data_IF_953045059982
#
_entry.id   IF_953045059982
#
_cell.length_a   1.000
_cell.length_b   1.000
_cell.length_c   1.000
_cell.angle_alpha   90.00
_cell.angle_beta   90.00
_cell.angle_gamma   90.00
#
_symmetry.space_group_name_H-M   'P 1'
#
loop_
_entity.id
_entity.type
_entity.pdbx_description
1 polymer ?
#
# COMPACT_ATOMS: atom_id res chain seq x y z
N UNK A 1 -15.48 16.80 3.25
CA UNK A 1 -15.35 18.09 2.97
C UNK A 1 -16.18 18.66 2.19
N UNK A 2 -15.85 18.31 0.88
CA UNK A 2 -16.75 18.69 -0.24
C UNK A 2 -17.81 18.20 -0.37
N UNK A 3 -18.60 17.36 0.08
CA UNK A 3 -19.78 17.20 0.17
C UNK A 3 -20.42 17.95 0.97
N UNK A 4 -19.87 18.32 2.53
CA UNK A 4 -20.31 19.56 3.20
C UNK A 4 -20.22 20.70 2.89
N UNK A 5 -19.25 20.91 2.05
CA UNK A 5 -19.56 22.33 1.22
C UNK A 5 -20.34 22.76 0.62
N UNK A 6 -20.38 21.63 -0.58
CA UNK A 6 -21.77 21.87 -1.62
C UNK A 6 -22.54 21.70 -0.83
N UNK A 7 -23.44 21.17 0.46
CA UNK A 7 -24.64 20.98 1.21
C UNK A 7 -24.57 23.20 1.58
N UNK A 8 -23.62 23.10 2.52
CA UNK A 8 -23.61 24.31 2.71
C UNK A 8 -24.21 25.49 1.74
N UNK A 9 -23.23 25.54 0.64
CA UNK A 9 -23.66 26.34 -0.42
C UNK A 9 -24.67 26.20 -1.07
N UNK A 10 -25.61 25.30 -1.15
CA UNK A 10 -26.83 25.09 -1.64
C UNK A 10 -28.04 25.58 -1.01
N UNK A 11 -27.65 24.99 0.34
CA UNK A 11 -28.68 25.67 1.69
C UNK A 11 -28.37 26.91 1.28
N UNK A 12 -27.45 28.11 1.10
CA UNK A 12 -27.50 29.47 1.09
C UNK A 12 -28.36 29.71 -0.25
N UNK A 13 -27.94 29.16 -1.06
CA UNK A 13 -28.90 29.97 -2.60
C UNK A 13 -29.91 29.40 -2.00
N UNK A 14 -30.27 28.33 -1.33
CA UNK A 14 -31.92 28.05 -1.77
C UNK A 14 -32.77 28.99 -0.63
N UNK A 15 -32.12 29.00 0.62
CA UNK A 15 -32.66 30.60 1.50
C UNK A 15 -32.78 31.83 0.79
N UNK A 16 -31.96 32.07 -0.69
CA UNK A 16 -31.87 33.33 -1.17
C UNK A 16 -32.59 33.35 -2.05
N UNK A 17 -33.21 32.13 -2.64
CA UNK A 17 -34.35 32.54 -3.98
C UNK A 17 -33.93 32.69 -5.19
N UNK A 18 -32.53 33.20 -5.26
CA UNK A 18 -32.34 33.17 -6.64
C UNK A 18 -30.92 32.24 -6.80
N UNK A 19 -31.12 31.07 -7.80
CA UNK A 19 -29.92 30.16 -8.47
C UNK A 19 -29.42 30.62 -9.95
N UNK A 20 -28.89 31.75 -9.89
CA UNK A 20 -27.52 32.21 -10.69
C UNK A 20 -26.36 31.25 -10.94
N UNK A 21 -25.85 31.20 -11.86
CA UNK A 21 -24.73 30.28 -11.98
C UNK A 21 -23.40 30.66 -11.53
N UNK A 22 -23.29 32.45 -11.76
CA UNK A 22 -22.70 33.13 -10.35
C UNK A 22 -22.46 32.06 -8.80
N UNK A 23 -23.13 32.45 -8.57
CA UNK A 23 -23.75 31.68 -6.81
C UNK A 23 -23.30 30.40 -6.67
N UNK A 24 -23.47 29.38 -8.10
CA UNK A 24 -22.78 28.16 -7.88
C UNK A 24 -21.18 27.85 -8.04
N UNK A 25 -20.42 28.72 -9.18
CA UNK A 25 -19.08 28.75 -9.46
C UNK A 25 -18.51 28.48 -8.64
N UNK A 26 -18.61 29.45 -7.65
CA UNK A 26 -16.93 29.46 -5.98
C UNK A 26 -17.03 28.49 -5.78
N UNK A 27 -18.50 27.82 -4.87
CA UNK A 27 -18.21 26.48 -3.96
C UNK A 27 -17.85 25.54 -4.77
N UNK A 28 -18.40 25.19 -5.57
CA UNK A 28 -17.86 24.02 -6.56
C UNK A 28 -16.44 24.30 -6.93
N UNK A 29 -15.61 25.12 -7.26
CA UNK A 29 -14.58 25.64 -7.29
C UNK A 29 -13.61 24.64 -6.42
N UNK A 30 -13.72 25.47 -5.22
CA UNK A 30 -13.73 25.01 -3.60
C UNK A 30 -13.58 23.15 -3.23
N UNK A 31 -14.66 22.70 -3.45
CA UNK A 31 -14.88 21.28 -3.38
C UNK A 31 -14.33 20.38 -4.23
N UNK A 32 -13.58 21.01 -6.18
CA UNK A 32 -12.53 20.42 -6.38
C UNK A 32 -11.62 20.32 -6.12
N UNK A 33 -10.86 21.42 -5.20
CA UNK A 33 -9.42 22.15 -4.84
C UNK A 33 -9.55 20.87 -3.71
N UNK A 34 -10.18 20.73 -2.89
CA UNK A 34 -10.51 19.79 -1.88
C UNK A 34 -10.61 17.89 -2.05
N UNK A 35 -10.79 18.00 -2.89
CA UNK A 35 -10.63 16.63 -3.67
C UNK A 35 -9.50 16.12 -4.33
N UNK A 36 -8.78 17.53 -5.03
CA UNK A 36 -7.53 17.29 -5.30
C UNK A 36 -6.31 16.97 -4.27
N UNK A 37 -6.62 17.86 -3.51
CA UNK A 37 -5.78 17.83 -1.88
C UNK A 37 -6.11 16.00 -1.25
N UNK A 38 -7.47 15.91 -1.17
CA UNK A 38 -7.29 14.63 -0.71
C UNK A 38 -6.52 13.44 -1.48
N UNK A 39 -6.83 13.67 -2.81
CA UNK A 39 -6.25 12.57 -3.67
C UNK A 39 -4.45 12.69 -3.80
N UNK A 40 -3.64 14.34 -3.51
CA UNK A 40 -2.77 14.40 -3.28
C UNK A 40 -2.05 13.95 -2.17
N UNK A 41 -2.38 13.95 -0.85
CA UNK A 41 -2.30 12.75 0.32
C UNK A 41 -2.77 11.60 -0.09
N UNK A 42 -3.68 10.90 -0.32
CA UNK A 42 -3.91 9.54 -0.34
C UNK A 42 -3.15 8.91 -1.13
N UNK A 43 -2.61 8.93 -2.63
CA UNK A 43 -1.43 7.97 -3.44
C UNK A 43 -0.37 7.98 -2.54
N UNK A 44 0.64 9.24 -2.28
CA UNK A 44 1.72 8.60 -1.27
C UNK A 44 1.76 8.05 0.01
N UNK A 45 0.43 8.07 0.31
CA UNK A 45 0.55 7.35 2.16
C UNK A 45 0.33 6.22 1.40
N UNK A 46 -0.77 5.30 0.14
CA UNK A 46 -0.98 4.52 0.22
C UNK A 46 0.40 3.49 -0.32
N UNK A 47 0.92 3.92 -1.15
CA UNK A 47 2.16 3.86 -1.60
C UNK A 47 3.74 3.89 -0.80
N UNK A 48 3.49 4.49 0.45
CA UNK A 48 4.60 4.05 1.91
C UNK A 48 3.78 2.84 2.40
N UNK A 49 2.50 2.38 2.50
CA UNK A 49 1.78 1.81 3.09
C UNK A 49 2.44 0.22 2.34
N UNK A 50 2.37 0.10 1.43
CA UNK A 50 2.71 -0.86 0.64
C UNK A 50 4.41 -1.47 0.60
N UNK A 51 4.78 -0.24 0.43
CA UNK A 51 6.61 -0.49 0.73
C UNK A 51 6.80 -0.59 1.92
N UNK A 52 5.95 -0.60 3.04
CA UNK A 52 6.61 -0.98 4.37
C UNK A 52 6.35 -2.53 4.10
N UNK A 53 4.63 -2.51 4.02
CA UNK A 53 4.68 -4.25 3.81
C UNK A 53 5.07 -5.27 3.50
N UNK A 54 5.80 -4.73 2.02
CA UNK A 54 6.69 -5.38 1.56
C UNK A 54 7.98 -5.91 2.20
N UNK A 55 8.48 -4.39 3.09
CA UNK A 55 9.84 -5.00 3.67
C UNK A 55 9.07 -5.96 5.03
N UNK A 56 8.11 -6.09 5.69
CA UNK A 56 7.86 -6.58 6.61
C UNK A 56 7.43 -8.19 6.12
N UNK A 57 7.25 -8.08 4.93
CA UNK A 57 7.53 -9.52 4.33
C UNK A 57 8.71 -10.33 3.87
N UNK A 58 9.39 -9.87 3.51
CA UNK A 58 10.81 -9.94 3.57
C UNK A 58 11.71 -10.36 5.11
N UNK A 59 11.56 -9.35 6.10
CA UNK A 59 11.98 -9.19 7.45
C UNK A 59 11.16 -10.67 8.09
N UNK A 60 9.97 -11.12 8.04
CA UNK A 60 9.43 -12.11 8.35
C UNK A 60 9.73 -13.44 7.56
N UNK A 61 10.14 -13.34 6.38
CA UNK A 61 10.59 -14.35 5.51
C UNK A 61 12.13 -14.82 5.70
N UNK A 62 13.26 -14.00 6.18
CA UNK A 62 14.48 -13.84 6.94
C UNK A 62 14.24 -14.90 8.48
N UNK A 63 12.91 -14.11 9.27
CA UNK A 63 13.02 -14.68 10.28
C UNK A 63 12.79 -16.40 10.04
N UNK A 64 11.80 -16.24 9.19
CA UNK A 64 11.40 -17.90 9.10
C UNK A 64 12.45 -19.01 8.56
N UNK A 65 13.61 -18.30 7.94
CA UNK A 65 14.60 -18.79 7.31
C UNK A 65 15.27 -19.49 8.71
N UNK A 66 15.50 -18.43 9.44
CA UNK A 66 16.22 -18.69 10.50
C UNK A 66 15.57 -19.85 11.41
N UNK A 67 14.26 -19.60 12.00
CA UNK A 67 14.03 -20.82 12.39
C UNK A 67 13.88 -21.76 11.74
N UNK A 68 13.61 -22.18 10.82
CA UNK A 68 14.01 -23.76 10.14
C UNK A 68 15.46 -24.13 10.28
N UNK A 69 16.20 -22.74 10.10
CA UNK A 69 17.73 -23.57 10.44
C UNK A 69 18.28 -24.13 11.99
N UNK A 70 17.73 -23.23 12.89
CA UNK A 70 17.45 -23.42 14.10
C UNK A 70 16.87 -24.96 14.61
N UNK A 71 15.89 -24.86 13.63
CA UNK A 71 15.24 -26.07 13.90
C UNK A 71 15.52 -27.37 13.34
N UNK A 72 16.77 -27.09 12.55
CA UNK A 72 17.14 -28.13 11.73
C UNK A 72 18.06 -28.29 12.56
N UNK A 73 19.33 -27.79 12.96
CA UNK A 73 20.19 -28.00 13.77
C UNK A 73 20.07 -28.58 15.48
N UNK A 74 18.90 -28.42 16.00
CA UNK A 74 18.68 -28.89 16.95
C UNK A 74 18.12 -30.65 16.76
N UNK A 75 17.57 -30.45 15.66
CA UNK A 75 16.94 -31.89 15.66
C UNK A 75 18.37 -32.54 14.67
N UNK A 76 19.02 -32.24 13.97
CA UNK A 76 20.03 -32.88 13.33
C UNK A 76 21.59 -32.85 14.08
N UNK A 77 21.58 -32.18 14.71
CA UNK A 77 23.12 -31.69 15.76
C UNK A 77 24.01 -31.53 14.42
N UNK A 78 24.14 -31.29 13.35
CA UNK A 78 24.84 -30.25 12.55
C UNK A 78 24.36 -29.34 11.62
N UNK A 79 25.22 -28.34 11.92
CA UNK A 79 24.90 -26.67 11.09
C UNK A 79 24.57 -27.28 9.73
N UNK A 80 23.04 -26.80 9.41
CA UNK A 80 23.04 -27.22 7.68
C UNK A 80 23.69 -25.74 7.40
N UNK A 81 24.75 -26.43 6.44
CA UNK A 81 25.50 -25.32 5.79
C UNK A 81 24.78 -25.07 4.63
N UNK A 82 24.19 -24.38 4.76
CA UNK A 82 22.90 -23.70 3.08
C UNK A 82 23.90 -22.43 2.38
N UNK A 83 25.22 -23.24 1.85
CA UNK A 83 26.21 -22.54 0.96
C UNK A 83 26.43 -23.84 -0.25
N UNK A 84 26.29 -25.10 0.08
CA UNK A 84 26.33 -26.06 -1.23
C UNK A 84 25.48 -25.79 -1.93
N UNK A 85 25.62 -25.18 -3.07
CA UNK A 85 24.67 -25.00 -4.28
C UNK A 85 24.65 -26.87 -4.49
N UNK A 86 23.38 -27.52 -3.93
CA UNK A 86 23.38 -28.63 -4.60
C UNK A 86 23.70 -29.28 -5.99
N UNK A 87 25.53 -29.88 -6.41
CA UNK A 87 26.02 -29.91 -7.62
C UNK A 87 25.10 -30.69 -8.21
N UNK A 88 24.08 -30.45 -9.03
CA UNK A 88 23.14 -31.19 -9.80
C UNK A 88 24.54 -31.56 -11.44
N UNK A 89 24.44 -32.75 -10.74
CA UNK A 89 25.35 -33.58 -11.76
C UNK A 89 24.04 -34.09 -12.66
N UNK A 90 24.36 -33.48 -13.79
CA UNK A 90 23.08 -34.42 -15.12
C UNK A 90 23.42 -36.34 -14.86
N UNK A 91 22.44 -36.76 -14.88
CA UNK A 91 22.91 -38.05 -14.78
C UNK A 91 23.19 -38.52 -16.34
N UNK A 92 24.37 -39.62 -16.42
CA UNK A 92 24.93 -39.55 -17.48
C UNK A 92 24.46 -40.86 -17.98
N UNK A 93 23.68 -40.59 -19.39
CA UNK A 93 22.87 -41.42 -20.12
C UNK A 93 23.91 -42.49 -21.03
N UNK A 94 23.73 -43.50 -20.24
CA UNK A 94 24.50 -44.66 -20.79
C UNK A 94 24.08 -45.14 -22.38
N UNK A 95 25.13 -45.07 -23.03
CA UNK A 95 24.91 -46.19 -24.40
C UNK A 95 24.49 -47.45 -24.19
#
# INVERSE_FOLDING_TARGET
>A
GTVWGIYHALLAIGTSGQSTIDKVAGPIGEALIMTALGLAVAIPAVLGYNALVRGNKSILGSLNSFAHDLHAYFVTGARVNASEPGKVLPLKKGN
#
